data_IF_516422268489
#
_entry.id   IF_516422268489
#
_cell.length_a   1.000
_cell.length_b   1.000
_cell.length_c   1.000
_cell.angle_alpha   90.00
_cell.angle_beta   90.00
_cell.angle_gamma   90.00
#
_symmetry.space_group_name_H-M   'P 1'
#
loop_
_entity.id
_entity.type
_entity.pdbx_description
1 polymer ?
#
# COMPACT_ATOMS: atom_id res chain seq x y z
N UNK A 1 17.57 -42.36 -19.37
CA UNK A 1 16.47 -42.19 -20.92
C UNK A 1 15.10 -41.19 -20.60
N UNK A 2 15.76 -39.58 -20.73
CA UNK A 2 15.02 -38.48 -20.84
C UNK A 2 13.82 -38.73 -21.90
N UNK A 3 12.65 -39.14 -21.85
CA UNK A 3 11.40 -39.11 -22.79
C UNK A 3 11.58 -37.33 -23.15
N UNK A 4 11.19 -37.24 -24.31
CA UNK A 4 11.09 -36.17 -25.21
C UNK A 4 10.26 -35.03 -24.27
N UNK A 5 9.19 -35.30 -23.70
CA UNK A 5 8.18 -34.94 -22.71
C UNK A 5 7.89 -34.40 -21.54
N UNK A 6 9.05 -35.61 -20.66
CA UNK A 6 9.65 -35.27 -19.08
C UNK A 6 8.55 -35.05 -18.53
N UNK A 7 8.50 -34.73 -17.54
CA UNK A 7 7.89 -34.67 -16.10
C UNK A 7 6.29 -34.34 -16.41
N UNK A 8 6.55 -33.37 -17.45
CA UNK A 8 5.12 -32.29 -17.55
C UNK A 8 3.77 -33.86 -18.08
N UNK A 9 4.20 -34.82 -18.82
CA UNK A 9 3.26 -35.71 -19.04
C UNK A 9 2.57 -36.31 -17.98
N UNK A 10 3.47 -37.04 -16.79
CA UNK A 10 2.87 -37.38 -15.51
C UNK A 10 1.93 -36.56 -14.57
N UNK A 11 2.35 -35.35 -14.96
CA UNK A 11 1.63 -33.62 -14.10
C UNK A 11 0.21 -33.43 -14.91
N UNK A 12 0.18 -33.32 -16.08
CA UNK A 12 -1.15 -33.09 -16.93
C UNK A 12 -1.59 -34.25 -17.30
N UNK A 13 -1.59 -35.42 -17.01
CA UNK A 13 -2.60 -36.94 -17.29
C UNK A 13 -3.09 -37.52 -16.06
N UNK A 14 -2.80 -36.66 -14.88
CA UNK A 14 -3.56 -36.98 -13.44
C UNK A 14 -5.10 -37.41 -12.96
N UNK A 15 -5.61 -36.03 -13.92
CA UNK A 15 -6.85 -36.01 -13.28
C UNK A 15 -7.99 -37.12 -14.63
N UNK A 16 -7.18 -36.98 -16.02
CA UNK A 16 -6.98 -38.28 -16.96
C UNK A 16 -7.12 -39.90 -16.14
N UNK A 17 -6.10 -40.18 -15.39
CA UNK A 17 -5.78 -41.16 -14.51
C UNK A 17 -6.99 -41.21 -13.45
N UNK A 18 -7.29 -40.13 -12.81
CA UNK A 18 -8.43 -40.50 -11.86
C UNK A 18 -9.94 -41.04 -12.44
N UNK A 19 -10.17 -40.27 -13.53
CA UNK A 19 -11.45 -40.82 -14.44
C UNK A 19 -11.40 -41.87 -14.51
N UNK A 20 -10.02 -42.90 -15.15
CA UNK A 20 -9.79 -44.35 -15.61
C UNK A 20 -10.22 -45.03 -14.26
N UNK A 21 -9.46 -44.55 -13.45
CA UNK A 21 -9.83 -45.30 -11.85
C UNK A 21 -11.01 -45.52 -11.54
N UNK A 22 -12.00 -44.44 -11.50
CA UNK A 22 -13.27 -44.46 -11.23
C UNK A 22 -14.21 -45.77 -11.80
N UNK A 23 -13.49 -46.24 -13.07
CA UNK A 23 -14.57 -47.20 -13.70
C UNK A 23 -14.62 -48.83 -13.41
N UNK A 24 -15.83 -49.33 -12.90
CA UNK A 24 -15.95 -50.35 -12.86
C UNK A 24 -15.99 -51.47 -13.40
N UNK A 25 -15.51 -51.29 -15.09
CA UNK A 25 -14.70 -52.52 -15.69
C UNK A 25 -14.25 -51.99 -16.89
N UNK A 26 -13.39 -52.54 -17.96
CA UNK A 26 -13.46 -52.32 -18.69
C UNK A 26 -14.13 -51.05 -19.63
N UNK A 27 -15.27 -51.77 -19.99
CA UNK A 27 -16.30 -51.42 -20.71
C UNK A 27 -16.91 -49.85 -20.33
N UNK A 28 -17.09 -50.12 -19.01
CA UNK A 28 -17.23 -49.10 -17.82
C UNK A 28 -17.17 -47.57 -18.61
N UNK A 29 -18.35 -46.79 -18.68
CA UNK A 29 -18.19 -45.19 -19.04
C UNK A 29 -18.15 -44.53 -18.15
N UNK A 30 -16.78 -43.72 -18.79
CA UNK A 30 -16.77 -42.60 -17.58
C UNK A 30 -16.73 -41.54 -17.68
N UNK A 31 -17.00 -40.90 -16.32
CA UNK A 31 -17.23 -39.58 -16.44
C UNK A 31 -16.29 -38.77 -16.17
N UNK A 32 -16.47 -37.85 -17.26
CA UNK A 32 -15.05 -36.67 -17.26
C UNK A 32 -15.03 -35.58 -16.34
N UNK A 33 -13.88 -35.36 -15.46
CA UNK A 33 -14.14 -34.03 -14.39
C UNK A 33 -13.60 -32.86 -15.15
N UNK A 34 -14.62 -31.82 -14.50
CA UNK A 34 -13.84 -30.69 -14.90
C UNK A 34 -12.21 -30.43 -15.54
N UNK A 35 -11.42 -30.76 -14.16
CA UNK A 35 -10.21 -30.75 -14.37
C UNK A 35 -9.51 -31.85 -15.25
N UNK A 36 -10.37 -32.82 -15.64
CA UNK A 36 -9.39 -33.34 -16.80
C UNK A 36 -10.21 -33.04 -17.96
N UNK A 37 -10.88 -32.22 -18.40
CA UNK A 37 -11.26 -31.65 -19.46
C UNK A 37 -10.52 -30.51 -19.33
N UNK A 38 -10.04 -30.14 -18.61
CA UNK A 38 -8.80 -29.24 -18.51
C UNK A 38 -7.35 -29.57 -19.11
N UNK A 39 -6.99 -30.99 -18.60
CA UNK A 39 -6.19 -31.67 -18.55
C UNK A 39 -5.81 -32.19 -20.55
N UNK A 40 -7.02 -32.00 -21.16
CA UNK A 40 -7.39 -32.55 -22.36
C UNK A 40 -6.82 -31.24 -23.43
N UNK A 41 -7.40 -30.38 -22.73
CA UNK A 41 -7.81 -28.75 -23.57
C UNK A 41 -5.95 -28.44 -23.62
N UNK A 42 -5.42 -28.96 -22.31
CA UNK A 42 -4.29 -28.18 -22.52
C UNK A 42 -3.24 -29.08 -23.10
N UNK A 43 -3.57 -30.43 -23.64
CA UNK A 43 -2.65 -31.05 -24.59
C UNK A 43 -3.47 -31.23 -26.37
N UNK A 44 -4.59 -30.33 -26.12
CA UNK A 44 -4.91 -30.57 -27.44
C UNK A 44 -4.45 -29.02 -28.38
N UNK A 45 -4.13 -28.31 -26.88
CA UNK A 45 -3.28 -26.88 -27.40
C UNK A 45 -1.74 -27.23 -27.53
N UNK A 46 -1.39 -28.06 -26.52
CA UNK A 46 0.36 -27.86 -26.48
C UNK A 46 1.45 -29.02 -27.49
N UNK A 47 0.17 -29.90 -27.63
CA UNK A 47 0.55 -31.39 -28.09
C UNK A 47 1.75 -31.53 -28.73
N UNK A 48 1.24 -30.37 -30.04
CA UNK A 48 1.94 -29.85 -31.27
C UNK A 48 3.39 -29.28 -31.09
N UNK A 49 3.31 -28.02 -30.05
CA UNK A 49 4.36 -27.27 -29.61
C UNK A 49 5.36 -28.39 -28.40
N UNK A 50 4.53 -28.95 -27.54
CA UNK A 50 5.88 -30.23 -26.91
C UNK A 50 6.59 -31.23 -27.71
N UNK A 51 6.18 -31.64 -28.98
CA UNK A 51 6.36 -32.50 -29.54
C UNK A 51 7.60 -31.72 -30.36
N UNK A 52 7.28 -30.50 -31.06
CA UNK A 52 8.17 -30.06 -31.80
C UNK A 52 9.47 -29.12 -31.15
N UNK A 53 9.52 -28.92 -29.35
CA UNK A 53 10.44 -28.59 -28.57
C UNK A 53 11.45 -29.84 -28.65
N UNK A 54 12.06 -30.66 -29.43
CA UNK A 54 13.31 -31.47 -29.41
C UNK A 54 14.12 -30.44 -29.64
N UNK A 55 14.62 -28.77 -29.63
CA UNK A 55 15.32 -27.74 -29.83
C UNK A 55 16.00 -28.29 -28.41
N UNK A 56 17.34 -28.58 -28.62
CA UNK A 56 18.73 -28.64 -28.41
C UNK A 56 18.88 -27.56 -27.19
N UNK A 57 19.16 -28.00 -25.91
CA UNK A 57 19.62 -27.10 -25.30
C UNK A 57 21.42 -26.62 -25.33
N UNK A 58 21.42 -26.44 -26.72
CA UNK A 58 22.79 -25.76 -27.06
C UNK A 58 22.92 -23.66 -27.38
N UNK A 59 21.62 -23.20 -26.94
CA UNK A 59 21.36 -21.88 -26.75
C UNK A 59 21.03 -21.11 -25.77
N UNK A 60 21.91 -21.96 -24.39
CA UNK A 60 21.32 -21.42 -22.92
C UNK A 60 23.24 -20.99 -22.26
N UNK A 61 23.43 -19.77 -22.51
CA UNK A 61 25.00 -19.91 -21.73
C UNK A 61 24.76 -20.06 -20.35
N UNK A 62 25.96 -20.31 -19.77
CA UNK A 62 25.92 -19.75 -18.16
C UNK A 62 25.77 -19.29 -17.23
N UNK A 63 26.14 -17.61 -18.19
CA UNK A 63 25.43 -16.42 -17.80
C UNK A 63 24.11 -16.39 -18.20
N UNK A 64 23.11 -16.27 -18.55
CA UNK A 64 21.77 -16.46 -18.93
C UNK A 64 20.98 -17.05 -17.89
N UNK A 65 21.74 -17.79 -17.00
CA UNK A 65 21.33 -18.68 -15.64
C UNK A 65 21.29 -17.91 -14.32
N UNK A 66 20.44 -16.90 -13.90
CA UNK A 66 20.42 -16.47 -13.34
C UNK A 66 19.52 -17.50 -11.82
N UNK A 67 20.09 -18.27 -11.05
CA UNK A 67 19.89 -19.11 -10.32
C UNK A 67 19.41 -18.70 -9.09
N UNK A 68 17.82 -18.32 -8.95
CA UNK A 68 17.16 -17.66 -7.80
C UNK A 68 16.99 -18.75 -6.64
N UNK A 69 16.88 -18.70 -5.40
CA UNK A 69 17.06 -19.81 -4.51
C UNK A 69 15.46 -19.51 -3.98
N UNK A 70 14.64 -20.04 -3.87
CA UNK A 70 13.32 -19.74 -3.14
C UNK A 70 13.54 -20.87 -1.54
N UNK A 71 13.62 -20.37 -0.90
CA UNK A 71 13.47 -21.29 0.76
C UNK A 71 11.90 -21.39 0.84
N UNK A 72 11.63 -22.39 1.27
CA UNK A 72 10.08 -22.44 1.90
C UNK A 72 9.84 -23.38 3.17
N UNK A 73 8.86 -23.01 3.95
CA UNK A 73 8.46 -24.00 5.35
C UNK A 73 7.16 -23.56 5.11
N UNK A 74 6.32 -24.42 5.87
CA UNK A 74 4.85 -24.30 6.51
C UNK A 74 4.97 -24.95 8.05
N UNK A 75 4.34 -24.04 8.71
CA UNK A 75 4.08 -24.30 10.38
C UNK A 75 2.54 -24.88 10.63
N UNK A 76 2.19 -24.89 11.40
CA UNK A 76 0.46 -25.18 11.69
C UNK A 76 -0.65 -23.66 12.03
N UNK A 77 0.37 -23.09 12.09
CA UNK A 77 0.00 -21.47 12.21
C UNK A 77 0.28 -20.60 10.60
N UNK A 78 0.73 -20.22 9.85
CA UNK A 78 1.03 -20.22 8.60
C UNK A 78 2.42 -20.91 7.87
N UNK A 79 2.67 -19.99 6.80
CA UNK A 79 3.61 -19.99 5.55
C UNK A 79 4.88 -19.03 5.78
N UNK A 80 6.14 -19.58 5.32
CA UNK A 80 7.03 -18.42 5.15
C UNK A 80 7.86 -18.89 4.28
N UNK A 81 8.81 -17.72 3.54
CA UNK A 81 9.69 -18.27 2.55
C UNK A 81 10.66 -16.88 2.13
N UNK A 82 11.50 -17.53 1.30
CA UNK A 82 12.50 -15.85 1.01
C UNK A 82 12.73 -16.53 -0.43
N UNK A 83 13.57 -15.71 -0.90
CA UNK A 83 14.57 -15.28 -2.25
C UNK A 83 15.94 -15.39 -1.54
N UNK A 84 16.99 -16.05 -2.23
CA UNK A 84 18.29 -15.67 -2.32
C UNK A 84 18.65 -15.81 -3.98
N UNK A 85 19.45 -14.93 -4.20
CA UNK A 85 20.74 -15.00 -5.96
C UNK A 85 22.12 -15.68 -5.12
N UNK A 86 22.75 -16.36 -5.87
CA UNK A 86 24.15 -16.56 -5.97
C UNK A 86 24.90 -15.30 -6.87
N UNK A 87 25.63 -14.75 -5.37
CA UNK A 87 26.80 -14.22 -6.43
C UNK A 87 28.24 -14.67 -6.34
N UNK A 88 28.30 -14.77 -8.06
CA UNK A 88 29.62 -15.67 -8.50
C UNK A 88 30.65 -14.31 -7.96
N UNK A 89 30.92 -13.11 -7.84
CA UNK A 89 32.05 -11.97 -7.95
C UNK A 89 32.29 -12.35 -5.90
N UNK A 90 31.48 -12.83 -5.36
CA UNK A 90 31.39 -12.53 -3.90
C UNK A 90 31.56 -13.54 -3.45
N UNK A 91 30.86 -14.92 -3.78
CA UNK A 91 30.57 -16.28 -3.35
C UNK A 91 29.97 -16.68 -2.33
N UNK A 92 28.74 -15.31 -2.17
CA UNK A 92 27.97 -15.66 -0.84
C UNK A 92 26.32 -15.27 -1.98
N UNK A 93 25.56 -16.02 -0.92
CA UNK A 93 23.83 -15.89 -1.61
C UNK A 93 23.84 -13.86 -0.36
N UNK A 94 22.85 -13.83 -1.63
CA UNK A 94 22.59 -12.70 -1.30
C UNK A 94 21.18 -12.34 -1.12
N UNK A 95 20.59 -11.83 -0.01
CA UNK A 95 18.95 -12.20 0.50
C UNK A 95 18.58 -11.18 -0.48
N UNK A 96 17.08 -11.35 -1.10
CA UNK A 96 16.61 -10.66 -1.87
C UNK A 96 15.15 -10.26 -1.12
N UNK A 97 14.36 -11.01 -0.03
CA UNK A 97 13.12 -10.60 0.16
C UNK A 97 12.17 -11.78 0.95
N UNK A 98 11.94 -11.87 2.00
CA UNK A 98 11.13 -12.62 2.72
C UNK A 98 9.68 -12.30 2.64
N UNK A 99 8.41 -13.60 2.05
CA UNK A 99 7.24 -13.42 2.37
C UNK A 99 6.84 -14.24 3.78
N UNK A 100 5.93 -14.03 4.26
CA UNK A 100 5.11 -14.64 5.28
C UNK A 100 3.57 -14.41 5.20
N UNK A 101 2.91 -15.23 5.61
CA UNK A 101 1.83 -15.35 5.50
C UNK A 101 0.93 -16.36 6.62
N UNK A 102 -0.79 -16.12 7.33
CA UNK A 102 -1.33 -17.20 8.63
C UNK A 102 -2.04 -17.93 7.38
N UNK A 103 -2.52 -19.41 8.02
CA UNK A 103 -3.43 -20.00 7.29
C UNK A 103 -4.63 -19.54 8.21
N UNK A 104 -5.87 -19.62 7.29
CA UNK A 104 -7.45 -20.08 7.50
C UNK A 104 -7.48 -20.93 8.26
N UNK A 105 -8.60 -20.68 9.24
CA UNK A 105 -8.79 -21.67 10.28
C UNK A 105 -9.59 -23.30 9.49
N UNK A 106 -9.54 -23.07 8.18
CA UNK A 106 -9.61 -24.44 7.91
C UNK A 106 -8.24 -24.85 7.01
N UNK A 107 -7.85 -24.08 6.65
CA UNK A 107 -6.06 -24.43 5.83
C UNK A 107 -5.42 -25.13 7.00
N UNK A 108 -5.49 -24.19 8.03
CA UNK A 108 -4.36 -24.55 8.94
C UNK A 108 -4.57 -26.33 9.50
N UNK A 109 -5.73 -27.00 9.28
CA UNK A 109 -6.23 -28.13 9.53
C UNK A 109 -5.78 -29.02 8.33
N UNK A 110 -5.68 -28.87 7.26
CA UNK A 110 -4.73 -29.54 5.88
C UNK A 110 -3.57 -30.16 6.47
N UNK A 111 -2.95 -31.13 5.48
CA UNK A 111 -2.09 -31.83 5.70
C UNK A 111 -0.69 -30.83 5.86
N UNK A 112 0.26 -30.91 6.60
CA UNK A 112 1.61 -30.71 6.64
C UNK A 112 1.86 -30.93 4.96
N UNK A 113 2.13 -31.53 3.92
CA UNK A 113 2.60 -31.46 2.60
C UNK A 113 1.75 -30.46 1.96
N UNK A 114 0.66 -30.33 2.29
CA UNK A 114 -0.38 -29.80 1.36
C UNK A 114 -0.08 -28.45 1.75
N UNK A 115 -0.19 -27.82 3.26
CA UNK A 115 0.40 -26.48 3.35
C UNK A 115 2.30 -26.05 2.99
N UNK A 116 2.94 -26.92 2.67
CA UNK A 116 4.33 -26.42 2.78
C UNK A 116 4.36 -26.72 0.95
N UNK A 117 3.43 -27.42 0.01
CA UNK A 117 2.98 -26.87 -1.21
C UNK A 117 2.28 -26.21 -1.54
N UNK A 118 1.69 -25.62 -0.65
CA UNK A 118 0.50 -24.32 -0.64
C UNK A 118 1.36 -23.22 -0.13
N UNK A 119 2.46 -23.36 0.44
CA UNK A 119 3.61 -22.28 0.70
C UNK A 119 4.36 -21.76 -0.51
N UNK A 120 4.91 -22.74 -0.95
CA UNK A 120 5.31 -22.64 -2.09
C UNK A 120 4.32 -22.12 -3.58
N UNK A 121 3.35 -22.18 -3.88
CA UNK A 121 3.01 -21.03 -4.05
C UNK A 121 2.07 -20.01 -3.88
N UNK A 122 2.22 -19.88 -2.87
CA UNK A 122 1.63 -18.00 -2.52
C UNK A 122 2.94 -17.44 -2.30
N UNK A 123 4.00 -18.28 -2.09
CA UNK A 123 5.53 -17.14 -2.08
C UNK A 123 5.82 -17.42 -3.27
N UNK A 124 5.63 -17.94 -4.37
CA UNK A 124 6.32 -17.95 -5.78
C UNK A 124 5.01 -16.28 -6.56
N UNK A 125 3.75 -16.76 -6.04
CA UNK A 125 2.89 -15.72 -6.49
C UNK A 125 2.96 -14.48 -6.07
N UNK A 126 3.53 -14.11 -4.74
CA UNK A 126 4.11 -12.82 -4.33
C UNK A 126 4.78 -12.29 -5.53
N UNK A 127 5.54 -12.70 -5.82
CA UNK A 127 6.96 -12.52 -6.77
C UNK A 127 6.71 -12.64 -7.73
N UNK A 128 5.99 -12.90 -8.47
CA UNK A 128 5.64 -13.30 -9.91
C UNK A 128 6.66 -12.67 -11.17
N UNK A 129 6.36 -11.55 -11.10
CA UNK A 129 7.25 -10.18 -11.74
C UNK A 129 8.86 -10.70 -11.38
N UNK A 130 9.24 -10.60 -10.37
CA UNK A 130 10.45 -10.65 -10.30
C UNK A 130 11.09 -12.16 -10.33
N UNK A 131 10.50 -13.35 -10.51
CA UNK A 131 10.98 -14.80 -11.29
C UNK A 131 10.59 -15.12 -12.60
N UNK A 132 10.01 -14.22 -13.25
CA UNK A 132 9.30 -14.17 -14.66
C UNK A 132 10.84 -14.68 -15.40
N UNK A 133 10.56 -15.43 -15.84
CA UNK A 133 11.83 -15.97 -17.42
C UNK A 133 12.87 -16.32 -16.37
N UNK A 134 12.60 -16.77 -15.01
CA UNK A 134 14.12 -17.14 -14.45
C UNK A 134 14.12 -18.52 -13.87
N UNK A 135 15.43 -19.49 -13.49
CA UNK A 135 15.56 -20.99 -13.26
C UNK A 135 15.49 -20.50 -11.97
N UNK A 136 14.03 -21.34 -11.20
CA UNK A 136 13.67 -20.84 -9.70
C UNK A 136 14.09 -22.66 -9.14
N UNK A 137 14.87 -21.87 -7.94
CA UNK A 137 15.28 -23.35 -7.39
C UNK A 137 14.78 -23.63 -6.23
N UNK A 138 13.49 -24.73 -6.23
CA UNK A 138 12.42 -24.70 -4.89
C UNK A 138 13.03 -25.58 -3.70
N UNK A 139 13.75 -25.03 -2.67
CA UNK A 139 14.29 -25.42 -1.69
C UNK A 139 13.46 -25.62 -0.47
N UNK A 140 13.24 -27.13 -0.20
CA UNK A 140 11.77 -27.62 1.05
C UNK A 140 12.55 -28.57 1.75
N UNK A 141 12.24 -28.86 3.07
CA UNK A 141 12.52 -29.66 3.95
C UNK A 141 11.80 -30.89 4.12
N UNK A 142 10.86 -31.40 3.06
CA UNK A 142 10.27 -32.00 2.79
C UNK A 142 10.06 -33.20 1.63
N UNK A 143 10.28 -34.30 1.59
CA UNK A 143 10.40 -35.19 0.17
C UNK A 143 9.45 -34.96 -0.60
N UNK A 144 8.05 -35.15 0.03
CA UNK A 144 7.04 -35.05 -0.70
C UNK A 144 7.00 -33.82 -1.48
N UNK A 145 7.39 -32.95 -0.62
CA UNK A 145 6.95 -31.42 -1.67
C UNK A 145 7.64 -31.99 -2.65
N UNK A 146 9.02 -31.91 -2.61
CA UNK A 146 10.21 -32.08 -4.29
C UNK A 146 9.73 -33.30 -5.17
N UNK A 147 9.15 -34.13 -4.60
CA UNK A 147 8.68 -35.66 -5.20
C UNK A 147 7.57 -34.48 -6.36
N UNK A 148 6.80 -34.70 -5.26
CA UNK A 148 5.49 -34.34 -6.18
C UNK A 148 5.51 -33.03 -7.00
N UNK A 149 6.35 -32.38 -7.11
CA UNK A 149 6.47 -30.91 -7.97
C UNK A 149 7.19 -31.64 -9.32
N UNK A 150 7.62 -32.93 -9.26
CA UNK A 150 8.71 -33.28 -9.92
C UNK A 150 7.65 -34.25 -10.83
N UNK A 151 6.56 -35.30 -9.97
CA UNK A 151 6.08 -36.62 -10.70
C UNK A 151 4.30 -36.40 -10.50
N UNK A 152 4.14 -35.18 -9.59
CA UNK A 152 2.60 -34.92 -9.43
C UNK A 152 1.86 -36.31 -8.20
N UNK A 153 1.11 -36.04 -8.21
CA UNK A 153 0.20 -36.54 -6.73
C UNK A 153 -0.60 -37.99 -6.83
N UNK A 154 -1.16 -38.49 -6.21
CA UNK A 154 -1.95 -39.41 -6.01
C UNK A 154 -3.35 -38.77 -5.77
N UNK A 155 -3.07 -37.84 -4.74
CA UNK A 155 -4.19 -37.43 -3.92
C UNK A 155 -4.70 -36.29 -4.78
N UNK A 156 -6.13 -35.96 -4.79
CA UNK A 156 -6.77 -35.20 -6.09
C UNK A 156 -6.38 -33.66 -5.39
N UNK A 157 -6.36 -33.03 -3.97
CA UNK A 157 -5.91 -31.92 -3.16
C UNK A 157 -4.85 -31.45 -3.27
N UNK A 158 -3.84 -32.42 -3.02
CA UNK A 158 -2.01 -32.00 -3.78
C UNK A 158 -1.61 -32.23 -5.05
N UNK A 159 -2.64 -32.41 -6.09
CA UNK A 159 -2.64 -32.46 -7.33
C UNK A 159 -2.99 -31.22 -7.93
N UNK A 160 -4.13 -30.69 -7.33
CA UNK A 160 -4.46 -29.15 -7.90
C UNK A 160 -3.75 -28.27 -6.83
N UNK A 161 -3.23 -28.12 -5.92
CA UNK A 161 -2.02 -26.95 -5.40
C UNK A 161 -0.33 -27.36 -6.29
N UNK A 162 -0.31 -28.67 -6.39
CA UNK A 162 1.22 -29.11 -7.45
C UNK A 162 0.41 -27.98 -9.22
N UNK A 163 -0.55 -28.22 -9.38
CA UNK A 163 -1.02 -28.02 -11.06
C UNK A 163 -0.91 -26.57 -11.24
N UNK A 164 -2.04 -25.85 -9.72
CA UNK A 164 -1.50 -24.42 -9.93
C UNK A 164 0.05 -23.66 -10.01
N UNK A 165 1.06 -24.21 -9.70
CA UNK A 165 2.24 -23.77 -9.30
C UNK A 165 2.69 -23.95 -10.70
N UNK A 166 2.38 -25.34 -11.61
CA UNK A 166 3.39 -25.41 -12.53
C UNK A 166 2.32 -24.61 -13.67
N UNK A 167 1.08 -24.04 -13.47
CA UNK A 167 0.46 -23.50 -14.36
C UNK A 167 1.19 -22.25 -14.52
N UNK A 168 1.45 -21.63 -13.19
CA UNK A 168 1.82 -20.20 -12.97
C UNK A 168 3.42 -19.89 -13.22
N UNK A 169 4.17 -21.13 -13.60
CA UNK A 169 5.44 -21.49 -14.13
C UNK A 169 5.34 -21.30 -15.67
N UNK A 170 4.31 -21.88 -16.20
CA UNK A 170 4.38 -21.82 -17.40
C UNK A 170 4.11 -20.61 -18.21
N UNK A 171 3.22 -19.81 -17.64
CA UNK A 171 2.60 -18.70 -17.94
C UNK A 171 3.31 -17.63 -17.64
N UNK A 172 4.11 -17.70 -17.12
CA UNK A 172 5.28 -17.27 -16.28
C UNK A 172 6.93 -17.39 -17.17
N UNK A 173 7.50 -18.29 -17.74
CA UNK A 173 8.44 -18.72 -18.45
C UNK A 173 9.38 -19.23 -16.97
N UNK A 174 9.03 -19.45 -15.94
CA UNK A 174 9.50 -19.73 -14.93
C UNK A 174 10.08 -20.95 -15.17
N UNK A 175 11.54 -21.55 -15.27
CA UNK A 175 11.95 -22.88 -15.11
C UNK A 175 11.97 -23.57 -13.60
N UNK A 176 11.32 -24.27 -12.93
CA UNK A 176 11.64 -24.43 -12.07
C UNK A 176 12.03 -26.21 -11.43
N UNK A 177 13.63 -25.90 -10.59
CA UNK A 177 13.64 -27.19 -9.83
C UNK A 177 13.63 -26.99 -8.32
N UNK A 178 13.35 -28.34 -7.79
CA UNK A 178 13.17 -28.86 -6.54
C UNK A 178 14.41 -29.05 -5.99
N UNK A 179 14.61 -28.94 -4.93
CA UNK A 179 15.90 -29.55 -3.71
C UNK A 179 15.53 -29.36 -2.61
N UNK A 180 15.77 -31.36 -1.74
CA UNK A 180 15.32 -31.40 -0.34
C UNK A 180 16.57 -30.84 -0.32
N UNK A 181 16.38 -30.42 1.28
CA UNK A 181 17.19 -30.04 1.97
C UNK A 181 16.89 -30.21 3.74
N UNK A 182 18.00 -30.50 4.73
CA UNK A 182 17.28 -31.52 5.91
C UNK A 182 16.96 -29.74 6.57
N UNK A 183 15.91 -30.09 7.51
CA UNK A 183 15.33 -28.98 8.34
C UNK A 183 16.46 -28.11 9.07
N UNK A 184 17.59 -28.41 9.52
CA UNK A 184 18.40 -27.69 10.10
C UNK A 184 19.64 -26.53 9.33
N UNK A 185 19.08 -27.04 8.23
CA UNK A 185 19.87 -25.77 6.91
C UNK A 185 18.41 -24.80 6.19
N UNK A 186 17.30 -25.56 6.65
CA UNK A 186 16.13 -24.47 6.58
C UNK A 186 15.57 -23.52 7.47
N UNK A 187 16.23 -23.29 8.78
CA UNK A 187 16.11 -22.58 9.84
C UNK A 187 15.18 -21.10 9.77
N UNK A 188 15.27 -20.41 8.37
CA UNK A 188 15.05 -19.09 8.32
C UNK A 188 13.79 -19.31 7.48
N UNK A 189 13.53 -20.15 6.71
CA UNK A 189 12.02 -20.50 6.27
C UNK A 189 11.26 -21.18 7.86
N UNK A 190 11.56 -22.02 8.33
CA UNK A 190 11.08 -22.50 9.52
C UNK A 190 10.77 -21.07 10.49
N UNK A 191 11.89 -20.49 10.79
CA UNK A 191 11.05 -19.12 11.31
C UNK A 191 10.13 -18.67 10.77
N UNK A 192 10.04 -17.90 9.95
CA UNK A 192 9.28 -17.38 9.13
C UNK A 192 7.86 -18.38 8.77
N UNK A 193 8.04 -19.12 8.69
CA UNK A 193 6.22 -19.80 9.12
C UNK A 193 5.85 -19.82 10.21
N UNK A 194 5.99 -19.78 11.30
CA UNK A 194 5.52 -19.39 12.40
C UNK A 194 5.27 -18.13 12.99
N UNK A 195 6.06 -17.33 12.55
CA UNK A 195 5.61 -15.81 12.68
C UNK A 195 3.73 -15.61 12.06
N UNK A 196 3.10 -15.37 13.34
CA UNK A 196 1.54 -15.32 13.31
C UNK A 196 1.61 -13.54 13.78
N UNK A 197 1.26 -12.97 12.79
CA UNK A 197 1.16 -11.39 13.30
C UNK A 197 0.27 -11.21 13.78
N UNK A 198 -0.35 -11.24 15.53
CA UNK A 198 -1.58 -10.94 15.93
C UNK A 198 -1.97 -9.35 15.96
N UNK A 199 -1.47 -8.86 14.94
CA UNK A 199 -1.52 -7.51 15.13
C UNK A 199 -2.16 -7.15 13.47
N UNK A 200 -2.73 -7.83 12.66
CA UNK A 200 -2.99 -7.63 11.55
C UNK A 200 -4.25 -7.65 11.55
N UNK A 201 -5.06 -6.68 12.05
CA UNK A 201 -6.26 -5.93 12.04
C UNK A 201 -6.69 -5.27 10.86
N UNK A 202 -7.92 -4.75 10.83
CA UNK A 202 -8.66 -4.65 9.56
C UNK A 202 -9.75 -3.93 10.34
N UNK A 203 -10.30 -2.71 9.77
CA UNK A 203 -11.50 -1.83 9.81
C UNK A 203 -12.59 -2.52 8.90
N UNK A 204 -13.60 -2.50 9.62
CA UNK A 204 -14.59 -2.59 8.78
C UNK A 204 -15.65 -2.17 7.52
N UNK A 205 -15.77 -2.98 6.68
CA UNK A 205 -16.33 -1.94 5.56
C UNK A 205 -16.69 -0.95 5.16
N UNK A 206 -18.18 -0.86 6.40
CA UNK A 206 -19.16 -0.09 6.73
C UNK A 206 -18.65 1.07 7.00
N UNK A 207 -17.34 0.92 7.93
CA UNK A 207 -16.08 2.17 8.57
C UNK A 207 -15.71 2.89 7.66
N UNK A 208 -14.91 2.20 6.53
CA UNK A 208 -14.43 2.56 5.40
C UNK A 208 -14.93 3.33 4.79
N UNK A 209 -16.31 2.72 3.95
CA UNK A 209 -16.89 4.06 3.46
C UNK A 209 -17.37 4.90 3.75
N UNK A 210 -17.80 4.93 5.10
CA UNK A 210 -18.35 6.32 5.67
C UNK A 210 -17.16 7.37 6.34
N UNK A 211 -15.94 6.83 6.07
CA UNK A 211 -14.06 7.75 5.64
C UNK A 211 -13.93 8.16 4.41
N UNK A 212 -14.84 6.86 3.10
CA UNK A 212 -14.33 7.56 2.33
C UNK A 212 -15.39 8.72 1.29
N UNK A 213 -16.72 9.10 2.45
CA UNK A 213 -17.34 10.03 2.37
C UNK A 213 -17.30 11.47 2.56
N UNK A 214 -16.41 11.24 3.51
CA UNK A 214 -15.68 12.45 4.75
C UNK A 214 -14.45 13.13 3.95
N UNK A 215 -13.61 12.43 3.75
CA UNK A 215 -12.20 12.05 3.33
C UNK A 215 -11.71 12.58 1.90
N UNK A 216 -12.62 11.70 1.22
CA UNK A 216 -12.34 11.30 -0.18
C UNK A 216 -11.37 10.25 -0.64
N UNK A 217 -11.46 9.76 -1.61
CA UNK A 217 -11.03 8.48 -2.18
C UNK A 217 -9.99 8.35 -1.56
N UNK A 218 -9.62 7.05 -0.82
CA UNK A 218 -8.10 6.75 -0.78
C UNK A 218 -7.59 6.05 -1.53
N UNK A 219 -5.74 6.38 -2.11
CA UNK A 219 -5.31 6.30 -2.95
C UNK A 219 -4.56 5.42 -2.50
N UNK A 220 -4.40 4.74 -1.36
CA UNK A 220 -3.43 3.62 -0.77
C UNK A 220 -3.64 3.07 0.60
N UNK A 221 -3.32 2.02 0.66
CA UNK A 221 -3.42 1.20 1.97
C UNK A 221 -2.47 1.01 3.04
N UNK A 222 -1.51 1.63 3.85
CA UNK A 222 -0.18 1.68 3.97
C UNK A 222 0.09 0.45 5.38
N UNK A 223 -1.20 -0.49 5.64
CA UNK A 223 -0.87 -1.26 6.73
C UNK A 223 -1.53 -2.36 6.40
N UNK A 224 -1.35 -3.34 5.01
CA UNK A 224 -2.45 -4.12 4.63
C UNK A 224 -1.73 -5.34 4.07
N UNK A 225 -2.52 -6.13 4.34
CA UNK A 225 -2.22 -7.38 3.42
C UNK A 225 -3.28 -7.40 2.36
N UNK A 226 -3.28 -8.92 1.53
CA UNK A 226 -3.78 -9.48 0.41
C UNK A 226 -5.26 -9.66 0.35
N UNK A 227 -5.36 -9.67 1.64
CA UNK A 227 -7.22 -10.04 2.17
C UNK A 227 -7.55 -9.21 2.82
N UNK A 228 -7.07 -8.19 3.75
CA UNK A 228 -7.67 -7.22 4.19
C UNK A 228 -7.59 -5.64 3.88
N UNK A 229 -6.96 -5.17 2.22
CA UNK A 229 -6.62 -3.87 1.93
C UNK A 229 -8.03 -3.38 1.71
N UNK A 230 -7.92 -2.46 1.96
CA UNK A 230 -9.38 -1.10 1.70
C UNK A 230 -8.98 -0.66 0.19
N UNK A 231 -7.62 -0.79 -0.43
CA UNK A 231 -7.35 0.58 -1.46
C UNK A 231 -6.92 -1.11 -2.16
N UNK A 232 -6.97 -0.86 -4.07
CA UNK A 232 -6.32 -1.36 -4.92
C UNK A 232 -4.50 -1.83 -4.83
N UNK A 233 -3.90 -0.38 -4.73
CA UNK A 233 -2.69 -0.34 -4.20
C UNK A 233 -2.67 -0.35 -2.34
N UNK A 234 -1.66 -1.01 -2.33
CA UNK A 234 -1.42 -1.13 -0.29
C UNK A 234 0.35 -1.52 -0.36
N UNK A 235 0.56 -1.18 0.51
CA UNK A 235 1.90 -1.74 1.57
C UNK A 235 1.41 -2.74 2.80
N UNK A 236 2.27 -3.65 2.22
CA UNK A 236 2.65 -5.00 3.24
C UNK A 236 3.81 -4.80 4.10
N UNK A 237 3.93 -5.45 5.22
CA UNK A 237 4.43 -5.65 6.85
C UNK A 237 5.89 -6.72 5.52
N UNK A 238 5.38 -7.69 4.86
CA UNK A 238 5.95 -8.68 4.14
C UNK A 238 5.48 -8.29 2.78
N UNK A 239 6.70 -9.10 2.06
CA UNK A 239 5.74 -9.25 0.49
C UNK A 239 4.55 -10.29 0.60
N UNK A 240 3.58 -9.88 0.05
CA UNK A 240 2.59 -10.78 -0.23
C UNK A 240 1.81 -10.79 -1.81
N UNK A 241 0.30 -11.09 -2.23
CA UNK A 241 0.38 -10.95 -3.70
C UNK A 241 -0.42 -10.02 -3.66
N UNK A 242 0.19 -8.80 -4.95
CA UNK A 242 -0.52 -7.74 -4.80
C UNK A 242 0.15 -6.51 -4.32
N UNK A 243 1.00 -6.66 -3.34
CA UNK A 243 2.01 -5.97 -2.71
C UNK A 243 2.26 -4.60 -3.59
N UNK A 244 2.50 -3.03 -3.29
CA UNK A 244 2.85 -2.57 -3.95
C UNK A 244 4.76 -2.33 -3.90
N UNK A 245 4.48 -2.47 -1.95
CA UNK A 245 6.06 -2.37 -1.22
C UNK A 245 5.46 -3.01 -0.25
N UNK A 246 6.98 -3.20 0.60
CA UNK A 246 7.59 -3.41 2.16
C UNK A 246 7.80 -2.61 2.96
N UNK A 247 6.95 -2.61 3.85
CA UNK A 247 7.46 -1.34 4.90
C UNK A 247 6.76 -0.19 4.63
N UNK A 248 5.76 -0.08 5.06
CA UNK A 248 5.64 1.59 4.73
C UNK A 248 5.98 2.97 4.86
N UNK A 249 6.88 2.40 6.21
CA UNK A 249 8.06 3.91 6.85
C UNK A 249 8.64 4.13 5.76
N UNK A 250 9.33 2.84 5.09
CA UNK A 250 10.13 3.54 3.92
C UNK A 250 9.61 3.65 2.52
N UNK A 251 8.62 4.09 2.25
CA UNK A 251 7.71 4.83 1.48
C UNK A 251 7.03 5.83 1.64
N UNK A 252 7.19 6.89 0.70
CA UNK A 252 6.65 8.80 0.55
C UNK A 252 5.33 8.60 0.82
N UNK A 253 4.92 9.26 2.06
CA UNK A 253 3.21 9.49 2.07
C UNK A 253 3.00 10.91 1.64
N UNK A 254 3.91 11.58 1.38
CA UNK A 254 3.44 13.12 1.06
C UNK A 254 2.54 12.77 -0.15
N UNK A 255 1.79 13.81 -0.22
CA UNK A 255 0.27 14.06 -1.31
C UNK A 255 -0.51 12.80 -1.50
N UNK A 256 -0.15 11.50 -1.15
CA UNK A 256 -1.31 10.39 -1.36
C UNK A 256 -2.34 10.91 -0.26
N UNK A 257 -3.14 10.15 -0.37
CA UNK A 257 -4.72 10.12 0.54
C UNK A 257 -4.53 8.56 1.44
N UNK A 258 -3.72 8.63 2.55
CA UNK A 258 -3.19 7.80 3.01
C UNK A 258 -4.47 6.69 4.08
N UNK A 259 -4.57 5.51 3.66
CA UNK A 259 -5.87 4.80 4.59
C UNK A 259 -4.64 4.28 5.52
N UNK A 260 -4.83 4.51 6.87
CA UNK A 260 -3.76 4.26 8.14
C UNK A 260 -4.26 3.46 9.21
N UNK A 261 -4.10 2.09 8.95
CA UNK A 261 -4.55 1.07 10.11
C UNK A 261 -3.79 0.60 10.44
N UNK A 262 -2.68 1.16 11.78
CA UNK A 262 -1.27 0.48 11.71
C UNK A 262 -1.38 -0.29 13.29
N UNK A 263 -0.64 -1.55 13.39
CA UNK A 263 -0.31 -2.04 14.68
C UNK A 263 -0.75 -0.91 15.91
N UNK A 264 -1.03 -1.11 16.84
CA UNK A 264 -1.14 -0.30 17.92
C UNK A 264 0.20 0.58 18.40
N UNK A 265 1.17 -0.39 18.58
CA UNK A 265 2.43 0.01 19.02
C UNK A 265 3.07 0.98 18.05
N UNK A 266 2.84 0.68 16.80
CA UNK A 266 3.30 1.72 15.47
C UNK A 266 2.21 3.08 14.99
N UNK A 267 1.35 3.51 15.80
CA UNK A 267 0.61 4.53 15.85
C UNK A 267 1.30 5.71 15.99
N UNK A 268 2.32 5.95 17.16
CA UNK A 268 3.21 7.02 17.22
C UNK A 268 4.17 7.32 16.58
N UNK A 269 4.58 6.08 16.00
CA UNK A 269 5.45 6.42 14.63
C UNK A 269 4.91 6.70 13.68
N UNK A 270 3.93 6.43 12.98
CA UNK A 270 2.71 6.84 12.22
C UNK A 270 2.71 8.47 12.36
N UNK A 271 2.57 9.05 13.73
CA UNK A 271 2.28 10.39 13.74
C UNK A 271 3.38 10.69 13.38
N UNK A 272 4.44 10.42 13.92
CA UNK A 272 5.91 11.38 13.68
C UNK A 272 6.36 11.02 12.41
N UNK A 273 5.89 10.15 11.75
CA UNK A 273 6.11 10.11 10.19
C UNK A 273 5.53 11.24 9.07
N UNK A 274 3.84 10.80 9.63
CA UNK A 274 2.70 12.12 9.21
C UNK A 274 3.24 13.27 9.38
N UNK A 275 3.85 13.73 10.39
CA UNK A 275 4.05 15.16 11.02
C UNK A 275 5.49 15.47 10.40
N UNK A 276 6.61 14.77 10.04
CA UNK A 276 8.00 15.41 9.03
C UNK A 276 7.98 15.11 7.74
N UNK A 277 6.80 14.07 7.19
CA UNK A 277 6.78 14.21 5.91
C UNK A 277 5.94 15.48 5.56
N UNK A 278 5.13 16.02 6.44
CA UNK A 278 3.81 16.49 6.13
C UNK A 278 2.86 16.03 5.12
N UNK A 279 3.03 14.84 5.45
CA UNK A 279 1.91 13.89 4.76
C UNK A 279 0.33 14.59 4.84
N UNK A 280 -0.32 14.59 3.84
CA UNK A 280 -1.83 15.61 4.33
C UNK A 280 -2.52 14.26 2.90
N UNK A 281 -3.52 14.17 3.22
CA UNK A 281 -4.75 13.52 2.64
C UNK A 281 -5.76 14.74 2.21
N UNK A 282 -5.12 15.66 1.57
CA UNK A 282 -5.71 16.75 0.61
C UNK A 282 -6.06 16.67 -0.84
N UNK A 283 -5.77 15.33 -1.27
CA UNK A 283 -5.78 14.66 -2.59
C UNK A 283 -5.31 15.67 -3.82
N UNK A 284 -4.29 16.51 -2.97
CA UNK A 284 -3.50 17.57 -4.06
C UNK A 284 -2.42 16.22 -5.26
N UNK A 285 -2.23 15.15 -5.00
CA UNK A 285 -1.83 14.06 -5.88
C UNK A 285 -3.02 14.31 -6.91
N UNK A 286 -3.86 13.91 -6.38
CA UNK A 286 -5.44 13.06 -7.29
C UNK A 286 -5.41 14.40 -8.57
N UNK A 287 -5.78 15.87 -7.73
CA UNK A 287 -5.32 16.59 -8.89
C UNK A 287 -4.32 17.06 -9.72
N UNK A 288 -2.89 16.93 -8.94
CA UNK A 288 -1.63 16.98 -10.16
C UNK A 288 -1.70 16.25 -11.18
N UNK A 289 -2.39 14.74 -10.93
CA UNK A 289 -2.46 13.71 -11.94
C UNK A 289 -3.42 13.58 -12.68
N UNK A 290 -4.39 14.43 -12.00
CA UNK A 290 -5.61 14.83 -13.32
C UNK A 290 -5.39 15.76 -14.08
N UNK A 291 -4.19 16.79 -14.09
CA UNK A 291 -3.78 17.56 -14.73
C UNK A 291 -2.63 17.25 -15.25
N UNK A 292 -1.96 16.29 -15.54
CA UNK A 292 -0.95 15.11 -16.03
C UNK A 292 -1.76 14.62 -16.80
N UNK A 293 -2.78 14.08 -16.48
CA UNK A 293 -3.42 13.01 -17.62
C UNK A 293 -4.36 13.58 -18.82
N UNK A 294 -4.81 14.93 -17.94
CA UNK A 294 -5.74 16.10 -19.02
C UNK A 294 -4.88 16.81 -20.16
N UNK A 295 -3.75 16.72 -20.06
CA UNK A 295 -2.62 17.24 -20.74
C UNK A 295 -1.59 16.17 -21.64
N UNK A 296 -2.87 14.85 -21.40
CA UNK A 296 -2.38 14.00 -22.91
C UNK A 296 -0.69 12.90 -22.27
N UNK A 297 -0.02 13.23 -21.13
CA UNK A 297 0.86 12.71 -20.41
C UNK A 297 0.36 11.33 -19.66
N UNK A 298 1.06 10.58 -19.76
CA UNK A 298 0.79 8.73 -19.47
C UNK A 298 1.68 9.05 -18.12
N UNK A 299 1.10 8.86 -16.85
CA UNK A 299 1.78 8.68 -15.65
C UNK A 299 3.26 7.61 -15.51
N UNK A 300 2.82 6.45 -16.08
CA UNK A 300 3.76 5.45 -16.65
C UNK A 300 4.61 6.06 -17.22
N UNK A 301 5.22 7.48 -17.70
CA UNK A 301 5.90 7.72 -18.41
C UNK A 301 7.44 8.66 -17.51
N UNK A 302 8.47 8.83 -17.85
CA UNK A 302 9.58 9.34 -17.58
C UNK A 302 9.20 10.60 -16.97
N UNK A 303 8.11 11.61 -17.82
CA UNK A 303 7.25 12.55 -17.63
C UNK A 303 6.00 12.99 -16.20
N UNK A 304 5.42 11.79 -16.42
CA UNK A 304 4.74 11.31 -15.43
C UNK A 304 5.01 11.05 -14.11
N UNK A 305 6.23 10.11 -14.11
CA UNK A 305 7.12 10.23 -12.76
C UNK A 305 6.94 11.38 -12.08
N UNK A 306 7.49 12.43 -12.83
CA UNK A 306 7.82 14.07 -12.18
C UNK A 306 6.81 14.45 -11.12
N UNK A 307 5.41 14.22 -11.58
CA UNK A 307 4.43 14.30 -10.59
C UNK A 307 4.13 14.68 -9.28
N UNK A 308 4.88 13.43 -8.77
CA UNK A 308 5.19 13.20 -7.45
C UNK A 308 5.88 13.98 -7.30
N UNK A 309 6.94 14.39 -7.70
CA UNK A 309 7.56 15.46 -7.36
C UNK A 309 7.23 17.10 -7.17
N UNK A 310 6.22 17.71 -8.33
CA UNK A 310 5.80 18.49 -8.72
C UNK A 310 4.82 18.64 -7.32
N UNK A 311 4.22 17.79 -7.23
CA UNK A 311 3.29 18.02 -5.62
C UNK A 311 3.63 18.32 -4.54
N UNK A 312 4.80 17.66 -4.07
CA UNK A 312 5.81 17.47 -3.03
C UNK A 312 6.45 19.19 -3.03
N UNK A 313 7.20 19.90 -4.33
CA UNK A 313 7.18 20.91 -4.19
C UNK A 313 6.72 22.51 -4.38
N UNK A 314 5.08 21.86 -4.86
CA UNK A 314 3.99 23.03 -4.36
C UNK A 314 3.66 23.07 -2.89
N UNK A 315 3.43 22.06 -2.15
CA UNK A 315 2.76 22.14 -0.99
C UNK A 315 4.20 22.99 -0.07
N UNK A 316 5.51 22.65 -0.64
CA UNK A 316 6.26 23.27 0.30
C UNK A 316 7.02 25.05 -0.28
N UNK A 317 6.11 25.68 -1.00
CA UNK A 317 5.98 27.14 -1.29
C UNK A 317 5.69 27.50 -0.23
N UNK A 318 4.73 27.20 0.83
CA UNK A 318 4.10 27.86 1.95
C UNK A 318 4.61 27.10 3.32
N UNK A 319 4.71 27.45 4.53
CA UNK A 319 4.97 27.47 5.96
C UNK A 319 3.85 26.26 6.33
N UNK A 320 4.51 25.30 7.05
CA UNK A 320 3.14 24.31 7.42
C UNK A 320 1.91 24.91 8.29
N UNK A 321 2.06 26.01 9.08
CA UNK A 321 1.29 26.59 9.67
C UNK A 321 0.15 26.88 8.74
N UNK A 322 0.63 28.15 7.42
CA UNK A 322 0.10 28.32 6.43
C UNK A 322 -1.00 27.53 5.57
N UNK A 323 -0.18 25.97 5.37
CA UNK A 323 -0.95 24.73 5.03
C UNK A 323 -1.82 24.27 5.04
N UNK A 324 -1.72 24.44 7.09
CA UNK A 324 -3.06 23.89 7.45
C UNK A 324 -4.19 25.14 8.20
N UNK A 325 -3.77 25.87 8.21
CA UNK A 325 -4.53 27.24 8.00
C UNK A 325 -5.29 26.99 6.48
N UNK A 326 -4.32 26.66 5.89
CA UNK A 326 -5.22 27.07 4.17
C UNK A 326 -6.28 25.86 4.31
N UNK A 327 -5.62 24.58 4.55
CA UNK A 327 -6.14 22.90 4.49
C UNK A 327 -7.83 23.60 5.25
N UNK A 328 -7.87 23.63 6.29
CA UNK A 328 -8.63 23.62 7.06
C UNK A 328 -9.91 24.79 6.91
N UNK A 329 -9.49 26.08 6.07
CA UNK A 329 -10.37 26.85 5.57
C UNK A 329 -10.84 26.14 4.27
N UNK A 330 -10.53 25.54 3.31
CA UNK A 330 -11.07 24.77 2.27
C UNK A 330 -11.72 23.91 2.60
N UNK A 331 -11.79 23.06 3.87
CA UNK A 331 -12.54 21.80 4.24
C UNK A 331 -14.15 22.53 4.71
N UNK A 332 -13.67 24.17 5.19
CA UNK A 332 -15.36 24.57 5.54
C UNK A 332 -16.14 24.85 4.10
N UNK A 333 -15.40 25.52 2.77
CA UNK A 333 -15.52 25.77 2.02
C UNK A 333 -16.18 24.27 1.34
N UNK A 334 -15.79 23.15 1.15
CA UNK A 334 -15.85 22.01 0.64
C UNK A 334 -16.88 21.30 1.50
N UNK A 335 -17.34 21.83 2.47
CA UNK A 335 -18.27 20.85 3.48
C UNK A 335 -19.56 22.02 3.06
N UNK A 336 -19.88 23.42 3.03
CA UNK A 336 -20.74 24.02 2.46
C UNK A 336 -21.68 23.80 0.63
N UNK A 337 -20.43 23.24 0.25
CA UNK A 337 -20.59 23.57 -1.25
C UNK A 337 -20.94 22.46 -1.72
N UNK A 338 -20.51 21.73 -0.96
CA UNK A 338 -20.92 19.93 -1.06
C UNK A 338 -22.58 19.72 -0.58
N UNK A 339 -22.64 20.71 0.10
CA UNK A 339 -24.27 20.38 1.16
C UNK A 339 -25.74 21.11 -0.24
N UNK A 340 -24.70 21.45 -1.31
CA UNK A 340 -25.61 22.17 -2.19
C UNK A 340 -25.46 21.53 -3.74
N UNK A 341 -25.07 20.18 -3.77
CA UNK A 341 -24.66 19.19 -4.73
C UNK A 341 -23.96 19.91 -5.86
N UNK A 342 -22.87 20.83 -5.69
CA UNK A 342 -22.11 22.00 -6.41
C UNK A 342 -20.61 21.29 -6.34
N UNK A 343 -20.06 21.83 -7.51
CA UNK A 343 -18.03 21.01 -7.30
C UNK A 343 -17.29 21.90 -6.42
N UNK A 344 -16.85 21.13 -5.51
CA UNK A 344 -15.41 22.30 -4.64
C UNK A 344 -14.34 22.72 -5.72
N UNK A 345 -14.37 21.71 -6.55
CA UNK A 345 -13.17 22.24 -7.48
C UNK A 345 -13.33 21.37 -9.23
N UNK A 346 -13.49 22.20 -10.00
CA UNK A 346 -13.44 24.00 -9.90
C UNK A 346 -14.78 24.65 -9.62
N UNK A 347 -13.72 25.28 -8.65
CA UNK A 347 -15.32 26.16 -8.40
C UNK A 347 -15.61 27.02 -9.17
N UNK A 348 -16.72 27.26 -9.49
CA UNK A 348 -17.76 28.95 -10.17
C UNK A 348 -17.16 29.84 -9.09
N UNK A 349 -17.36 31.30 -10.02
CA UNK A 349 -16.65 32.48 -9.00
C UNK A 349 -18.14 32.54 -8.10
N UNK A 350 -19.44 32.28 -9.07
CA UNK A 350 -20.79 33.19 -8.04
C UNK A 350 -20.61 31.97 -6.98
N UNK A 351 -20.44 30.83 -7.18
CA UNK A 351 -20.46 30.14 -5.82
C UNK A 351 -19.79 30.30 -4.71
N UNK A 352 -18.74 30.62 -4.93
CA UNK A 352 -17.42 31.43 -4.13
C UNK A 352 -18.57 32.54 -3.19
N UNK A 353 -18.48 33.53 -4.52
CA UNK A 353 -19.22 34.95 -3.53
C UNK A 353 -20.70 34.95 -2.89
N UNK A 354 -21.13 33.50 -3.22
CA UNK A 354 -22.40 33.14 -2.58
C UNK A 354 -22.44 32.69 -0.58
N UNK A 355 -20.63 31.52 -0.91
CA UNK A 355 -20.05 31.51 0.08
C UNK A 355 -19.78 32.29 1.38
N UNK A 356 -19.33 33.26 0.81
CA UNK A 356 -18.71 34.72 1.24
C UNK A 356 -19.82 35.40 1.74
N UNK A 357 -21.03 35.82 0.95
CA UNK A 357 -22.12 36.28 1.57
C UNK A 357 -23.19 35.40 2.72
N UNK A 358 -22.66 34.16 2.19
CA UNK A 358 -23.29 33.38 3.57
C UNK A 358 -22.46 33.35 5.10
N UNK A 359 -21.01 33.62 4.59
CA UNK A 359 -20.04 34.08 5.80
C UNK A 359 -20.22 35.22 6.42
N UNK A 360 -20.70 36.18 5.49
CA UNK A 360 -20.79 37.77 5.79
C UNK A 360 -22.29 37.55 6.84
N UNK A 361 -23.39 37.16 6.34
CA UNK A 361 -24.66 36.71 7.19
C UNK A 361 -24.48 36.60 8.07
N UNK A 362 -23.85 35.39 8.57
CA UNK A 362 -23.80 34.75 9.67
C UNK A 362 -22.50 35.54 10.77
N UNK A 363 -22.20 36.87 10.46
CA UNK A 363 -21.27 37.75 11.14
C UNK A 363 -20.10 37.18 11.73
N UNK A 364 -19.83 36.90 10.39
CA UNK A 364 -18.00 36.24 10.20
C UNK A 364 -17.08 37.67 10.10
N UNK A 365 -15.78 37.46 10.97
CA UNK A 365 -15.01 38.43 10.98
C UNK A 365 -14.33 38.11 9.30
N UNK A 366 -13.41 40.00 9.02
CA UNK A 366 -12.55 39.87 8.17
C UNK A 366 -11.69 39.27 7.81
N UNK A 367 -11.16 38.77 9.12
CA UNK A 367 -10.07 37.49 9.32
C UNK A 367 -10.40 36.30 8.63
N UNK A 368 -11.72 35.96 9.32
CA UNK A 368 -12.35 34.86 8.53
C UNK A 368 -12.19 34.63 7.14
N UNK A 369 -13.42 35.83 6.70
CA UNK A 369 -13.67 35.88 5.18
C UNK A 369 -12.26 35.60 4.55
N UNK A 370 -11.19 36.39 4.80
CA UNK A 370 -10.00 36.66 4.10
C UNK A 370 -9.17 35.54 4.46
N UNK A 371 -9.22 34.45 5.26
CA UNK A 371 -8.94 33.28 5.09
C UNK A 371 -9.30 32.38 4.26
N UNK A 372 -10.64 32.40 4.18
CA UNK A 372 -11.72 31.35 3.83
C UNK A 372 -11.23 31.77 1.75
N UNK A 373 -11.50 32.91 1.99
CA UNK A 373 -10.91 33.67 0.23
C UNK A 373 -9.47 32.85 -0.08
N UNK A 374 -8.33 33.12 0.67
CA UNK A 374 -6.77 32.37 0.90
C UNK A 374 -7.28 31.31 0.04
N UNK A 375 -7.70 30.38 1.44
CA UNK A 375 -7.96 28.96 1.19
C UNK A 375 -8.33 27.96 0.23
N UNK A 376 -9.43 29.23 -0.85
CA UNK A 376 -9.82 28.69 -1.67
C UNK A 376 -9.03 28.78 -2.84
N UNK A 377 -8.41 30.22 -3.10
CA UNK A 377 -7.10 30.54 -3.84
C UNK A 377 -6.08 29.46 -4.17
N UNK A 378 -5.50 29.42 -2.84
CA UNK A 378 -4.42 28.51 -2.08
C UNK A 378 -4.52 27.14 -3.53
N UNK A 379 -5.63 26.52 -2.81
CA UNK A 379 -6.34 25.34 -3.55
C UNK A 379 -6.49 25.10 -4.79
N UNK A 380 -7.12 26.43 -5.54
CA UNK A 380 -7.00 26.13 -7.22
C UNK A 380 -5.93 26.52 -8.13
N UNK A 381 -4.97 26.78 -7.22
CA UNK A 381 -3.19 27.58 -7.79
C UNK A 381 -2.58 26.12 -7.81
N UNK A 382 -2.93 25.62 -6.38
CA UNK A 382 -1.96 23.91 -6.43
C UNK A 382 -2.77 23.04 -6.84
N UNK A 383 -3.73 23.35 -7.85
CA UNK A 383 -4.32 22.05 -8.33
C UNK A 383 -4.61 22.51 -9.82
N UNK A 384 -3.89 23.48 -9.98
CA UNK A 384 -3.48 24.11 -11.74
C UNK A 384 -4.99 24.51 -12.33
N UNK A 385 -5.86 24.82 -11.49
CA UNK A 385 -6.89 25.57 -11.77
C UNK A 385 -6.93 27.26 -11.94
N UNK A 386 -7.90 27.95 -12.58
CA UNK A 386 -8.01 29.41 -12.61
C UNK A 386 -8.75 29.89 -11.07
N UNK A 387 -7.97 30.66 -10.48
CA UNK A 387 -8.26 31.42 -9.21
C UNK A 387 -9.74 32.15 -9.03
N UNK A 388 -10.62 31.19 -8.95
CA UNK A 388 -12.07 32.01 -8.78
C UNK A 388 -11.84 33.45 -7.93
N UNK A 389 -11.52 33.12 -7.06
CA UNK A 389 -11.27 34.36 -6.08
C UNK A 389 -11.11 35.76 -6.55
N UNK A 390 -10.29 35.92 -8.19
CA UNK A 390 -9.63 36.86 -8.94
C UNK A 390 -11.29 37.54 -9.39
N UNK A 391 -12.67 37.28 -9.41
CA UNK A 391 -13.61 37.44 -9.93
C UNK A 391 -13.84 39.05 -9.39
N UNK A 392 -14.60 39.93 -10.11
CA UNK A 392 -15.52 40.90 -9.71
C UNK A 392 -16.29 40.99 -8.38
N UNK A 393 -17.00 39.93 -8.19
CA UNK A 393 -17.73 39.95 -7.24
C UNK A 393 -17.14 39.48 -6.14
N UNK A 394 -16.10 38.33 -6.17
CA UNK A 394 -15.19 38.15 -4.79
C UNK A 394 -14.55 38.74 -4.37
N UNK A 395 -13.91 39.92 -5.09
CA UNK A 395 -13.34 41.47 -4.60
C UNK A 395 -13.87 42.27 -4.22
N UNK A 396 -15.52 42.46 -4.48
CA UNK A 396 -16.08 43.06 -4.18
C UNK A 396 -16.86 43.02 -2.78
N UNK A 397 -16.82 41.88 -2.61
CA UNK A 397 -17.55 41.27 -0.97
C UNK A 397 -16.17 41.20 -0.06
N UNK A 398 -15.06 40.69 -0.33
CA UNK A 398 -13.98 41.23 0.37
C UNK A 398 -14.03 42.13 0.56
N UNK A 399 -13.82 43.43 0.20
CA UNK A 399 -13.75 44.96 0.35
C UNK A 399 -15.07 45.17 1.56
N UNK A 400 -15.92 44.88 1.06
CA UNK A 400 -17.21 44.87 1.88
C UNK A 400 -17.02 44.67 3.23
N UNK A 401 -16.60 43.14 3.38
CA UNK A 401 -16.13 42.39 4.62
C UNK A 401 -15.49 42.96 5.25
N UNK A 402 -14.15 44.07 4.98
CA UNK A 402 -13.30 45.01 5.58
C UNK A 402 -14.09 45.89 5.81
N UNK A 403 -15.05 46.88 5.00
CA UNK A 403 -15.47 47.48 5.47
C UNK A 403 -16.53 47.60 6.64
N UNK A 404 -17.42 46.27 6.88
CA UNK A 404 -18.46 46.02 7.51
C UNK A 404 -18.30 45.85 8.70
N UNK A 405 -17.01 44.79 8.49
CA UNK A 405 -16.52 43.54 9.86
C UNK A 405 -15.34 43.89 9.95
N UNK A 406 -14.71 45.18 9.64
CA UNK A 406 -12.51 45.97 10.11
C UNK A 406 -13.30 46.34 11.28
N UNK A 407 -12.81 45.26 12.66
CA UNK A 407 -12.35 45.86 14.14
C UNK A 407 -11.24 46.69 13.99
N UNK A 408 -10.83 47.37 14.66
CA UNK A 408 -9.30 48.44 15.01
C UNK A 408 -9.09 46.57 16.33
N UNK A 409 -7.72 46.66 15.36
CA UNK A 409 -6.76 45.72 16.43
C UNK A 409 -6.32 46.34 16.89
N UNK A 410 -6.87 45.39 18.41
CA UNK A 410 -6.83 45.76 20.03
C UNK A 410 -5.62 45.12 20.11
N UNK A 411 -4.35 45.96 20.39
CA UNK A 411 -3.42 45.65 20.86
C UNK A 411 -3.21 44.90 22.32
N UNK A 412 -2.28 44.01 22.52
CA UNK A 412 -2.82 43.08 23.98
C UNK A 412 -1.84 44.59 25.02
N UNK A 413 -2.65 44.89 26.02
CA UNK A 413 -1.51 46.01 27.03
C UNK A 413 -0.37 45.07 27.35
N UNK A 414 0.82 45.84 27.38
CA UNK A 414 1.99 45.37 27.97
C UNK A 414 2.10 45.07 29.55
N UNK A 415 2.91 44.27 29.50
CA UNK A 415 3.24 43.40 30.47
C UNK A 415 4.34 44.03 31.22
N UNK A 416 4.09 44.62 32.43
CA UNK A 416 5.08 45.39 33.20
C UNK A 416 5.50 44.52 33.99
N UNK A 417 7.06 45.36 34.68
CA UNK A 417 8.15 44.82 35.46
C UNK A 417 6.96 44.38 36.84
N UNK A 418 5.82 45.11 37.13
CA UNK A 418 5.34 45.22 38.82
C UNK A 418 4.26 44.05 38.55
N UNK A 419 3.66 44.05 37.79
CA UNK A 419 2.88 42.68 37.37
C UNK A 419 3.20 41.26 37.48
N UNK A 420 4.80 41.05 36.68
CA UNK A 420 5.55 40.50 37.23
C UNK A 420 5.95 39.76 38.52
N UNK A 421 6.18 40.79 38.88
CA UNK A 421 6.99 40.84 40.71
C UNK A 421 5.42 40.62 41.69
N UNK A 422 4.13 40.87 41.18
CA UNK A 422 3.41 40.83 41.60
C UNK A 422 2.55 39.03 41.68
N UNK A 423 2.78 38.40 40.24
CA UNK A 423 2.79 36.94 39.84
C UNK A 423 3.56 36.12 40.37
N UNK A 424 4.52 36.71 40.78
CA UNK A 424 6.12 35.57 41.65
C UNK A 424 5.59 35.59 42.78
N UNK A 425 5.27 37.01 43.56
CA UNK A 425 4.87 37.01 45.06
C UNK A 425 3.60 35.82 45.37
N UNK A 426 2.79 35.69 44.66
CA UNK A 426 1.58 34.69 44.47
C UNK A 426 1.85 33.52 44.49
N UNK A 427 2.73 32.60 43.71
CA UNK A 427 3.24 31.52 43.74
C UNK A 427 4.72 31.17 44.27
N UNK A 428 5.28 31.96 45.52
CA UNK A 428 6.35 31.72 45.57
C UNK A 428 6.82 30.38 46.79
N UNK A 429 5.76 29.87 47.53
CA UNK A 429 5.90 28.79 48.12
C UNK A 429 4.76 27.88 47.70
N UNK A 430 4.67 27.81 45.80
CA UNK A 430 4.24 27.01 45.14
C UNK A 430 5.04 25.62 45.10
N UNK A 431 4.43 24.52 45.15
CA UNK A 431 5.07 23.15 44.94
C UNK A 431 4.37 22.75 44.00
N UNK A 432 3.72 23.34 42.98
CA UNK A 432 3.17 22.62 41.55
C UNK A 432 4.30 22.74 40.82
N UNK A 433 4.59 21.96 39.92
CA UNK A 433 5.83 21.90 39.10
C UNK A 433 5.06 22.42 37.59
N UNK A 434 3.76 22.39 37.43
CA UNK A 434 3.11 23.70 36.55
C UNK A 434 2.86 24.68 36.22
N UNK A 435 2.66 25.29 37.85
CA UNK A 435 2.54 26.61 38.27
C UNK A 435 4.21 27.17 38.08
N UNK A 436 5.15 26.67 38.66
CA UNK A 436 6.45 26.84 38.51
C UNK A 436 6.85 26.93 36.73
N UNK A 437 6.44 25.93 36.19
CA UNK A 437 6.78 25.93 34.97
C UNK A 437 6.11 27.12 33.69
N UNK A 438 4.74 27.51 34.36
CA UNK A 438 4.48 28.21 33.57
C UNK A 438 4.68 29.63 34.03
N UNK A 439 5.01 29.90 35.75
CA UNK A 439 5.92 31.35 35.73
C UNK A 439 6.90 31.41 34.99
N UNK A 440 7.96 30.62 34.77
CA UNK A 440 9.69 30.72 34.57
C UNK A 440 9.53 31.03 32.92
N UNK A 441 8.37 30.04 32.34
CA UNK A 441 7.67 30.91 30.89
C UNK A 441 7.67 32.02 30.40
N UNK A 442 6.92 32.56 31.73
CA UNK A 442 6.64 34.20 31.27
C UNK A 442 7.84 34.67 31.22
N UNK A 443 8.24 34.62 32.93
CA UNK A 443 9.72 35.34 33.10
C UNK A 443 10.27 34.96 31.64
N UNK A 444 10.76 33.96 31.29
CA UNK A 444 11.91 34.19 30.12
C UNK A 444 11.47 34.83 28.94
N UNK A 445 10.26 34.57 28.72
CA UNK A 445 9.56 35.24 27.33
C UNK A 445 9.53 36.60 27.58
N UNK A 446 8.92 37.20 28.73
CA UNK A 446 9.52 38.86 29.08
C UNK A 446 11.04 39.23 28.71
N UNK A 447 11.53 38.28 29.33
CA UNK A 447 12.91 38.75 29.85
C UNK A 447 13.94 38.93 28.03
N UNK A 448 13.50 37.70 27.62
CA UNK A 448 13.47 37.81 25.90
C UNK A 448 12.85 38.16 24.79
N UNK A 449 12.24 39.09 24.90
CA UNK A 449 10.92 39.10 23.86
C UNK A 449 10.61 38.01 23.25
N UNK A 450 10.72 36.38 23.36
CA UNK A 450 10.49 35.46 22.52
C UNK A 450 9.04 35.59 22.31
N UNK A 451 8.43 35.69 20.86
CA UNK A 451 6.92 34.76 20.49
C UNK A 451 6.78 33.26 20.94
N UNK A 452 6.38 33.40 22.01
CA UNK A 452 5.84 32.15 22.98
C UNK A 452 4.73 31.40 22.18
#
# INVERSE_FOLDING_TARGET
MKVVVGDIVRMKTRFLYYCILSKASWEAKVKISVDALKEIEFWRKNVSILNGNGLSIEFVCASDVCNLLLYCDASDVGFGGYFETFDDENNENVFLGSVVGNWTADESRLSSTWRELEAVNRVMKSRVNFIQNQNLNVISDNKNVSKIMQVGSKKPYLQIAASQIFETCIENGVQVTNVWKPRYENKRADFLSRLSDMDDWSVHDDVFQKYEKMWGIHTIDRFATHYNKKCERFNSKYWCPGTEAIDAFTQGWVCENNWLVPPPSLISRVINKMLAEKASGLGVQLHVNKAVIDSGISLNSKLGDLSDHMCRYLLSSKSDSTNKAYRLGFQRWKTFINGHEQTEIPAQPVHVALYITHLLDSGASYSTVNNAIYSIKWMHEISGYSDPTENSFVKSLQESSKRLTGRPVRRKDPIDRQMLQNLCGLYTDSKDVLTLRNLSMILIGFCWFFEI
#
